data_IF_343651103162
#
_entry.id   IF_343651103162
#
_cell.length_a   1.000
_cell.length_b   1.000
_cell.length_c   1.000
_cell.angle_alpha   90.00
_cell.angle_beta   90.00
_cell.angle_gamma   90.00
#
_symmetry.space_group_name_H-M   'P 1'
#
loop_
_entity.id
_entity.type
_entity.pdbx_description
1 polymer ?
#
# COMPACT_ATOMS: atom_id res chain seq x y z
N UNK A 1 -15.85 18.55 3.02
CA UNK A 1 -14.42 19.03 2.15
C UNK A 1 -13.22 18.19 2.11
N UNK A 2 -12.67 18.36 1.10
CA UNK A 2 -11.35 17.34 0.37
C UNK A 2 -10.62 16.94 1.70
N UNK A 3 -10.43 17.98 2.45
CA UNK A 3 -9.41 17.94 3.45
C UNK A 3 -9.76 17.08 5.08
N UNK A 4 -11.27 17.12 5.22
CA UNK A 4 -11.27 15.47 5.89
C UNK A 4 -10.62 14.52 5.66
N UNK A 5 -10.56 14.08 3.87
CA UNK A 5 -10.11 12.37 3.49
C UNK A 5 -8.69 12.75 3.97
N UNK A 6 -8.60 14.02 3.40
CA UNK A 6 -6.10 13.83 3.88
C UNK A 6 -6.28 13.49 5.45
N UNK A 7 -7.07 14.46 6.57
CA UNK A 7 -7.28 14.04 7.81
C UNK A 7 -6.94 12.83 8.38
N UNK A 8 -7.91 12.41 7.61
CA UNK A 8 -8.45 10.81 7.68
C UNK A 8 -7.20 9.91 7.15
N UNK A 9 -6.61 9.95 6.11
CA UNK A 9 -5.48 9.27 5.71
C UNK A 9 -4.01 9.67 6.75
N UNK A 10 -3.56 11.04 6.39
CA UNK A 10 -2.75 11.40 7.80
C UNK A 10 -2.94 10.35 8.99
N UNK A 11 -4.29 10.53 9.54
CA UNK A 11 -4.13 9.91 10.77
C UNK A 11 -3.92 8.51 10.93
N UNK A 12 -4.57 8.02 9.79
CA UNK A 12 -4.39 6.41 9.92
C UNK A 12 -2.77 5.90 9.50
N UNK A 13 -2.24 7.13 8.69
CA UNK A 13 -0.78 6.79 8.44
C UNK A 13 0.56 6.77 9.64
N UNK A 14 -0.01 8.00 10.47
CA UNK A 14 0.86 8.50 11.51
C UNK A 14 0.44 7.26 12.67
N UNK A 15 -0.73 6.90 12.51
CA UNK A 15 -1.04 5.41 13.96
C UNK A 15 -0.77 3.79 13.08
N UNK A 16 -0.71 3.83 12.10
CA UNK A 16 -0.16 2.74 11.16
C UNK A 16 1.45 2.73 11.56
N UNK A 17 2.19 3.64 11.61
CA UNK A 17 3.56 3.99 11.24
C UNK A 17 4.02 3.52 13.33
N UNK A 18 2.89 4.46 14.04
CA UNK A 18 3.22 4.50 15.40
C UNK A 18 2.90 2.69 16.12
N UNK A 19 1.69 2.14 15.71
CA UNK A 19 2.02 0.77 15.65
C UNK A 19 3.04 0.20 15.31
N UNK A 20 3.30 0.13 13.91
CA UNK A 20 4.32 -1.04 13.70
C UNK A 20 5.70 -0.57 14.27
N UNK A 21 6.13 0.64 14.60
CA UNK A 21 7.34 0.61 15.59
C UNK A 21 7.05 0.20 17.31
N UNK A 22 5.91 0.15 17.19
CA UNK A 22 5.95 -0.55 18.92
C UNK A 22 5.65 -2.25 18.85
N UNK A 23 5.22 -2.66 17.43
CA UNK A 23 4.95 -4.39 17.08
C UNK A 23 6.50 -4.77 16.54
N UNK A 24 7.41 -3.96 16.14
CA UNK A 24 8.84 -3.62 15.89
C UNK A 24 9.56 -4.12 17.62
N UNK A 25 9.40 -3.21 18.32
CA UNK A 25 9.67 -3.05 20.00
C UNK A 25 9.72 -4.80 20.33
N UNK A 26 7.80 -5.08 19.98
CA UNK A 26 7.93 -6.27 21.05
C UNK A 26 8.39 -7.34 20.30
N UNK A 27 8.68 -7.29 18.95
CA UNK A 27 9.34 -8.90 18.55
C UNK A 27 10.99 -8.76 18.55
N UNK A 28 11.32 -7.42 19.00
CA UNK A 28 12.86 -7.37 19.33
C UNK A 28 13.33 -6.98 18.57
N UNK A 29 12.55 -6.15 17.20
CA UNK A 29 13.36 -5.75 16.10
C UNK A 29 13.53 -4.24 16.13
N UNK A 30 14.43 -3.40 15.80
CA UNK A 30 14.69 -2.08 15.60
C UNK A 30 14.65 -1.56 14.28
N UNK A 31 13.16 -2.12 13.74
CA UNK A 31 12.88 -1.32 12.74
C UNK A 31 11.25 -1.31 12.61
N UNK A 32 10.76 -0.68 11.95
CA UNK A 32 8.96 -0.64 12.06
C UNK A 32 8.97 -1.61 11.19
N UNK A 33 7.66 -2.68 11.97
CA UNK A 33 7.18 -3.80 11.12
C UNK A 33 5.86 -3.68 10.49
N UNK A 34 5.59 -2.97 8.94
CA UNK A 34 4.56 -3.09 8.36
C UNK A 34 3.56 -2.40 8.65
N UNK A 35 3.91 -0.85 9.49
CA UNK A 35 3.54 -0.19 9.71
C UNK A 35 2.11 0.52 8.62
N UNK A 36 2.59 0.48 7.12
CA UNK A 36 2.11 1.09 5.99
C UNK A 36 0.70 0.13 5.80
N UNK A 37 1.15 -1.17 6.10
CA UNK A 37 -0.01 -2.87 6.24
C UNK A 37 -0.84 -2.05 6.97
N UNK A 38 -0.79 -1.91 8.32
CA UNK A 38 -1.27 -2.22 9.61
C UNK A 38 -2.18 -0.01 9.14
N UNK A 39 -1.74 0.70 8.34
CA UNK A 39 -2.31 2.11 8.06
C UNK A 39 -3.54 1.87 7.38
N UNK A 40 -3.03 0.81 6.24
CA UNK A 40 -3.88 0.20 5.38
C UNK A 40 -4.92 -0.35 5.82
N UNK A 41 -4.89 -1.19 6.74
CA UNK A 41 -6.05 -1.93 7.24
C UNK A 41 -6.92 -0.98 8.31
N UNK A 42 -6.35 -0.39 8.90
CA UNK A 42 -6.65 0.64 10.05
C UNK A 42 -7.89 1.70 9.06
N UNK A 43 -7.21 2.42 7.67
CA UNK A 43 -8.22 3.25 7.03
C UNK A 43 -9.39 2.17 6.35
N UNK A 44 -9.01 0.89 5.92
CA UNK A 44 -10.62 0.25 5.05
C UNK A 44 -11.63 -0.13 6.28
N UNK A 45 -11.17 -0.37 8.07
CA UNK A 45 -11.77 -0.57 8.74
C UNK A 45 -12.52 0.75 9.32
N UNK A 46 -11.96 2.01 9.31
CA UNK A 46 -12.38 2.86 9.53
C UNK A 46 -13.22 3.71 8.68
N UNK A 47 -12.72 3.78 7.43
CA UNK A 47 -13.87 3.87 6.00
C UNK A 47 -14.92 3.32 6.43
N UNK A 48 -14.99 2.24 6.25
CA UNK A 48 -16.38 1.00 6.51
C UNK A 48 -17.26 1.52 7.69
N UNK A 49 -16.30 2.02 8.85
CA UNK A 49 -17.08 1.89 10.17
C UNK A 49 -17.99 3.45 9.82
N UNK A 50 -17.33 4.24 9.46
CA UNK A 50 -17.80 6.17 8.90
C UNK A 50 -18.92 5.56 8.21
N UNK A 51 -18.87 5.17 7.09
CA UNK A 51 -19.55 4.64 5.65
C UNK A 51 -21.03 4.13 6.35
N UNK A 52 -20.94 3.20 7.26
CA UNK A 52 -22.39 2.24 7.94
C UNK A 52 -22.89 3.31 9.14
N UNK A 53 -22.39 4.38 9.31
CA UNK A 53 -22.55 5.19 10.53
C UNK A 53 -23.09 6.23 9.58
N UNK A 54 -22.72 6.54 8.79
CA UNK A 54 -23.70 7.92 7.60
C UNK A 54 -22.90 8.97 7.90
N UNK A 55 -21.49 9.47 8.27
CA UNK A 55 -20.87 9.90 8.50
C UNK A 55 -19.50 10.18 7.65
N UNK A 56 -19.77 10.01 6.53
CA UNK A 56 -18.82 9.58 5.48
C UNK A 56 -19.38 10.65 4.41
N UNK A 57 -19.18 11.75 4.31
CA UNK A 57 -19.28 12.94 3.05
C UNK A 57 -18.83 12.23 1.74
N UNK A 58 -19.56 12.13 0.86
CA UNK A 58 -19.16 12.05 -0.45
C UNK A 58 -17.98 12.97 -0.84
N UNK A 59 -17.70 14.65 -0.04
CA UNK A 59 -16.23 14.94 0.14
C UNK A 59 -14.89 14.95 0.70
N UNK A 60 -15.33 13.28 1.40
CA UNK A 60 -14.55 13.03 2.45
C UNK A 60 -13.71 11.67 1.53
N UNK A 61 -14.57 11.33 0.52
CA UNK A 61 -14.06 10.00 -0.50
C UNK A 61 -13.49 10.62 -1.54
N UNK A 62 -14.07 12.14 -2.01
CA UNK A 62 -13.20 12.24 -3.19
C UNK A 62 -11.84 12.70 -2.05
N UNK A 63 -11.39 13.25 -0.98
CA UNK A 63 -9.90 13.61 -0.60
C UNK A 63 -9.06 12.41 -0.51
N UNK A 64 -9.74 11.15 0.08
CA UNK A 64 -8.82 9.86 0.11
C UNK A 64 -8.79 9.23 -1.58
N UNK A 65 -9.62 9.24 -2.68
CA UNK A 65 -9.75 9.27 -3.93
C UNK A 65 -8.42 10.25 -4.48
N UNK A 66 -8.34 11.63 -4.40
CA UNK A 66 -7.19 12.65 -4.80
C UNK A 66 -5.54 12.18 -4.42
N UNK A 67 -5.84 11.49 -3.06
CA UNK A 67 -4.05 11.34 -2.64
C UNK A 67 -4.09 9.75 -3.22
N UNK A 68 -4.87 8.71 -3.59
CA UNK A 68 -4.63 8.11 -5.19
C UNK A 68 -5.05 8.46 -6.02
N UNK A 69 -5.15 9.18 -6.86
CA UNK A 69 -4.56 9.82 -8.40
C UNK A 69 -2.95 10.21 -8.04
N UNK A 70 -2.53 10.66 -7.10
CA UNK A 70 -1.31 10.76 -6.64
C UNK A 70 -0.15 10.06 -6.62
N UNK A 71 -0.89 8.50 -6.50
CA UNK A 71 -0.07 7.19 -6.29
C UNK A 71 1.18 7.54 -7.42
N UNK A 72 0.80 7.52 -8.57
CA UNK A 72 1.84 7.38 -10.10
C UNK A 72 3.40 8.59 -9.54
N UNK A 73 2.77 9.93 -9.37
CA UNK A 73 4.51 10.44 -8.79
C UNK A 73 4.94 9.86 -7.88
N UNK A 74 4.30 9.46 -6.64
CA UNK A 74 4.72 9.28 -5.34
C UNK A 74 5.91 8.13 -5.26
N UNK A 75 4.87 6.86 -6.30
CA UNK A 75 6.23 6.02 -6.43
C UNK A 75 6.97 6.51 -7.35
N UNK A 76 7.29 7.03 -8.30
CA UNK A 76 8.17 7.69 -8.94
C UNK A 76 9.24 7.90 -8.17
N UNK A 77 8.71 9.08 -7.24
CA UNK A 77 9.82 9.95 -5.90
C UNK A 77 10.38 8.76 -5.40
N UNK A 78 9.70 7.84 -5.01
CA UNK A 78 10.34 6.35 -3.65
C UNK A 78 11.16 5.23 -4.88
N UNK A 79 11.13 5.44 -6.07
CA UNK A 79 12.44 4.52 -7.00
C UNK A 79 13.40 5.79 -7.08
N UNK A 80 13.35 6.52 -6.98
CA UNK A 80 13.94 7.80 -7.90
C UNK A 80 15.14 7.65 -6.40
N UNK A 81 14.89 7.10 -5.35
CA UNK A 81 15.58 7.62 -4.27
C UNK A 81 16.56 5.94 -4.12
N UNK A 82 16.20 5.07 -5.13
CA UNK A 82 17.01 3.80 -4.87
C UNK A 82 18.31 3.66 -5.56
N UNK A 83 19.30 3.18 -5.24
CA UNK A 83 20.57 3.30 -5.69
C UNK A 83 21.07 2.46 -6.35
N UNK A 84 20.96 2.87 -7.60
CA UNK A 84 20.97 2.00 -8.47
C UNK A 84 22.91 1.29 -9.14
N UNK A 85 23.66 2.54 -8.46
CA UNK A 85 25.21 2.50 -8.64
C UNK A 85 25.31 0.51 -7.89
N UNK A 86 24.98 1.14 -6.08
CA UNK A 86 25.33 -0.14 -5.20
C UNK A 86 24.99 -1.33 -5.73
N UNK A 87 23.43 -1.29 -6.37
CA UNK A 87 22.98 -2.45 -6.79
C UNK A 87 23.94 -3.58 -8.05
N UNK A 88 24.29 -2.21 -8.81
CA UNK A 88 24.81 -2.51 -10.00
C UNK A 88 26.55 -3.57 -9.45
N UNK A 89 26.81 -2.38 -8.69
CA UNK A 89 28.41 -3.09 -7.71
C UNK A 89 28.53 -4.30 -6.83
N UNK A 90 26.74 -4.74 -6.62
CA UNK A 90 26.97 -5.96 -6.04
C UNK A 90 27.19 -7.40 -6.83
N UNK A 91 27.27 -7.13 -8.38
CA UNK A 91 27.62 -7.88 -9.26
C UNK A 91 26.77 -9.19 -9.55
N UNK A 92 27.00 -9.94 -10.16
CA UNK A 92 26.23 -10.78 -11.00
C UNK A 92 25.25 -11.79 -10.28
N UNK A 93 25.88 -12.00 -8.96
CA UNK A 93 25.26 -12.84 -7.90
C UNK A 93 23.92 -11.70 -7.19
N UNK A 94 23.92 -10.69 -7.22
CA UNK A 94 23.01 -9.41 -6.74
C UNK A 94 21.76 -9.94 -8.02
N UNK A 95 22.46 -9.45 -9.41
CA UNK A 95 20.95 -9.33 -10.14
C UNK A 95 20.47 -11.05 -10.19
N UNK A 96 21.32 -12.15 -10.32
CA UNK A 96 20.38 -13.33 -10.49
C UNK A 96 19.60 -13.29 -9.05
N UNK A 97 20.24 -13.16 -7.74
CA UNK A 97 18.65 -13.24 -7.01
C UNK A 97 17.71 -12.59 -7.16
N UNK A 98 18.06 -11.18 -7.46
CA UNK A 98 16.65 -10.21 -7.27
C UNK A 98 16.27 -10.83 -8.91
N UNK A 99 16.53 -11.16 -9.83
CA UNK A 99 15.31 -11.99 -10.66
C UNK A 99 14.95 -13.61 -9.83
N UNK A 100 15.54 -14.00 -9.65
CA UNK A 100 15.29 -14.94 -9.19
C UNK A 100 14.54 -14.89 -8.13
N UNK A 101 14.43 -14.01 -7.16
CA UNK A 101 12.96 -13.56 -6.29
C UNK A 101 12.43 -13.24 -6.91
N UNK A 102 12.27 -12.35 -7.32
CA UNK A 102 11.01 -11.68 -8.33
C UNK A 102 10.40 -12.93 -9.17
N UNK A 103 11.24 -13.88 -9.72
CA UNK A 103 10.26 -14.94 -10.54
C UNK A 103 9.40 -16.33 -9.36
N UNK A 104 9.81 -16.09 -8.40
CA UNK A 104 9.57 -17.22 -7.48
C UNK A 104 8.21 -16.42 -6.90
N UNK A 105 8.21 -15.06 -6.55
CA UNK A 105 7.17 -14.49 -6.21
C UNK A 105 5.67 -14.40 -6.86
N UNK A 106 6.36 -13.94 -8.33
CA UNK A 106 5.83 -14.07 -9.55
C UNK A 106 5.04 -15.30 -9.96
N UNK A 107 5.26 -16.71 -9.82
CA UNK A 107 5.11 -18.04 -9.78
C UNK A 107 4.42 -18.10 -8.88
N UNK A 108 4.09 -17.81 -7.15
CA UNK A 108 3.81 -18.54 -6.21
C UNK A 108 2.43 -17.55 -6.13
N UNK A 109 2.65 -16.52 -6.68
CA UNK A 109 1.12 -15.20 -6.87
C UNK A 109 0.63 -15.82 -8.04
N UNK A 110 1.31 -16.48 -9.00
CA UNK A 110 0.67 -16.74 -10.39
C UNK A 110 -0.43 -18.12 -10.12
N UNK A 111 0.64 -18.68 -9.09
CA UNK A 111 -0.03 -20.84 -8.30
C UNK A 111 -0.85 -19.99 -7.84
N UNK A 112 -0.80 -19.00 -6.60
CA UNK A 112 -2.10 -18.30 -5.82
C UNK A 112 -3.63 -18.11 -6.47
N UNK A 113 -3.31 -17.22 -7.40
CA UNK A 113 -4.13 -16.65 -8.51
C UNK A 113 -5.50 -17.74 -9.25
N UNK A 114 -4.08 -19.06 -9.78
CA UNK A 114 -4.78 -20.00 -10.35
C UNK A 114 -6.06 -20.69 -9.32
N UNK A 115 -5.28 -21.14 -8.05
CA UNK A 115 -6.09 -21.94 -7.48
C UNK A 115 -6.95 -21.51 -6.54
N UNK A 116 -7.00 -19.77 -6.17
CA UNK A 116 -8.03 -19.09 -5.85
C UNK A 116 -9.26 -19.22 -6.77
N UNK A 117 -10.72 -19.46 -6.06
CA UNK A 117 -11.68 -19.36 -6.82
C UNK A 117 -12.00 -18.26 -7.22
N UNK A 118 -11.92 -17.48 -8.39
CA UNK A 118 -12.63 -15.77 -8.61
C UNK A 118 -13.97 -15.50 -8.51
N UNK A 119 -14.41 -15.84 -7.23
CA UNK A 119 -15.47 -14.74 -6.39
C UNK A 119 -14.90 -13.94 -5.95
N UNK A 120 -13.92 -13.59 -6.10
CA UNK A 120 -13.55 -11.69 -5.58
C UNK A 120 -12.33 -11.08 -6.91
N UNK A 121 -12.60 -11.92 -8.40
CA UNK A 121 -12.06 -10.76 -9.19
C UNK A 121 -12.77 -9.61 -9.12
N UNK A 122 -11.63 -8.88 -9.39
CA UNK A 122 -11.97 -6.52 -9.00
C UNK A 122 -13.20 -6.66 -9.77
N UNK A 123 -14.60 -7.15 -9.81
CA UNK A 123 -15.65 -6.47 -10.51
C UNK A 123 -15.84 -5.86 -9.65
N UNK A 124 -15.96 -4.06 -9.80
CA UNK A 124 -16.40 -2.89 -8.99
C UNK A 124 -15.05 -2.17 -9.04
N UNK A 125 -14.02 -1.89 -9.94
CA UNK A 125 -13.34 -0.67 -10.13
C UNK A 125 -14.37 0.02 -11.23
N UNK A 126 -15.02 0.95 -11.15
CA UNK A 126 -15.23 1.77 -11.84
C UNK A 126 -13.93 2.11 -13.00
N UNK A 127 -13.95 1.75 -14.26
CA UNK A 127 -12.98 2.54 -15.30
C UNK A 127 -13.24 4.03 -14.67
N UNK A 128 -12.96 4.78 -14.74
CA UNK A 128 -12.44 6.07 -15.07
C UNK A 128 -12.10 6.03 -16.44
N UNK A 129 -13.15 6.23 -17.40
CA UNK A 129 -13.05 6.69 -19.00
C UNK A 129 -12.30 7.95 -18.46
N UNK A 130 -10.93 7.62 -19.31
CA UNK A 130 -10.53 8.57 -19.68
C UNK A 130 -11.00 9.50 -20.46
N UNK A 131 -11.61 10.92 -20.28
CA UNK A 131 -11.78 12.00 -21.10
C UNK A 131 -11.47 13.12 -20.66
#
# INVERSE_FOLDING_TARGET
>A
MIIYGTALLAFCHLAGLFLGDLLGSAIGVKTNVGGVGIAMLLLICLRLWLHRRGWLPKETEAGVGFWGAMYIPVVVAMAANQNVVAALKGGPVALLAAVGAVAICACCIAVLARTGRDDTAFAGVPQFEEQ
#
